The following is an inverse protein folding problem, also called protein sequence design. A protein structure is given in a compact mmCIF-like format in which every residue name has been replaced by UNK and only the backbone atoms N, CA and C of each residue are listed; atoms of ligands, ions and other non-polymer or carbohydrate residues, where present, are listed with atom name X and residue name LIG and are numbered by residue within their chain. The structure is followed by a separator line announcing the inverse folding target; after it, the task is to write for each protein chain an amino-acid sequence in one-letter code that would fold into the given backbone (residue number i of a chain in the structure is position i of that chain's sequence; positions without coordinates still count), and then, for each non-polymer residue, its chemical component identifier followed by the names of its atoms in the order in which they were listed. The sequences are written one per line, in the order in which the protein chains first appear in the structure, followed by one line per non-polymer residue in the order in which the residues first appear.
data_IF_062506398636
#
_entry.id   IF_062506398636
#
_cell.length_a   1.000
_cell.length_b   1.000
_cell.length_c   1.000
_cell.angle_alpha   90.00
_cell.angle_beta   90.00
_cell.angle_gamma   90.00
#
_symmetry.space_group_name_H-M   'P 1'
#
loop_
_entity.id
_entity.type
_entity.pdbx_description
1 polymer ?
#
# COMPACT_ATOMS: atom_id res chain seq x y z
N UNK A 1 15.66 26.85 -8.04
CA UNK A 1 15.80 26.10 -8.34
C UNK A 1 14.80 24.57 -7.11
N UNK A 2 13.36 24.86 -6.57
CA UNK A 2 13.15 23.93 -5.77
C UNK A 2 12.99 22.35 -6.20
N UNK A 3 13.86 21.89 -5.70
CA UNK A 3 14.07 20.09 -6.53
C UNK A 3 12.65 19.91 -6.16
N UNK A 4 12.27 19.45 -6.37
CA UNK A 4 10.46 18.45 -5.76
C UNK A 4 11.08 17.32 -5.79
N UNK A 5 11.37 17.01 -4.44
CA UNK A 5 12.01 15.84 -4.33
C UNK A 5 10.40 14.92 -4.10
N UNK A 6 9.97 14.53 -4.86
CA UNK A 6 8.88 12.77 -5.42
C UNK A 6 9.28 12.37 -3.72
N UNK A 7 8.05 12.04 -2.86
CA UNK A 7 8.12 11.69 -2.13
C UNK A 7 8.51 10.05 -1.76
N UNK A 8 9.61 9.58 -1.94
CA UNK A 8 9.86 7.92 -2.04
C UNK A 8 8.95 6.87 -0.62
N UNK A 9 8.05 5.88 -1.08
CA UNK A 9 7.37 5.75 0.46
C UNK A 9 7.85 4.22 0.24
N UNK A 10 8.14 3.44 0.79
CA UNK A 10 8.20 1.93 1.29
C UNK A 10 6.60 1.30 2.06
N UNK A 11 5.70 0.76 1.13
CA UNK A 11 4.79 0.40 1.80
C UNK A 11 4.74 -0.80 2.63
N UNK A 12 4.45 -1.11 4.04
CA UNK A 12 3.69 -2.00 4.35
C UNK A 12 3.16 -3.11 3.70
N UNK A 13 3.08 -4.35 3.68
CA UNK A 13 1.87 -5.10 3.00
C UNK A 13 0.47 -4.93 3.41
N UNK A 14 0.66 -4.32 4.58
CA UNK A 14 -0.86 -3.91 5.16
C UNK A 14 -1.93 -2.82 4.43
N UNK A 15 -0.91 -1.93 3.66
CA UNK A 15 -1.57 -1.28 2.21
C UNK A 15 -1.73 -1.09 1.49
N UNK A 16 -1.35 -2.68 0.91
CA UNK A 16 -1.36 -3.17 -0.42
C UNK A 16 -2.73 -4.93 -0.09
N UNK A 17 -2.30 -4.86 0.95
CA UNK A 17 -3.80 -6.61 0.60
C UNK A 17 -5.27 -5.58 0.33
N UNK A 18 -5.78 -4.56 0.59
CA UNK A 18 -6.63 -4.15 -0.03
C UNK A 18 -7.24 -4.47 -1.52
N UNK A 19 -5.89 -4.58 -2.56
CA UNK A 19 -5.93 -4.66 -3.66
C UNK A 19 -6.36 -5.88 -4.08
N UNK A 20 -5.96 -6.73 -3.13
CA UNK A 20 -6.37 -8.55 -3.29
C UNK A 20 -7.80 -8.64 -2.64
N UNK A 21 -8.64 -7.77 -2.31
CA UNK A 21 -10.12 -7.68 -1.67
C UNK A 21 -10.06 -8.22 -0.47
N UNK A 22 -9.11 -7.81 0.01
CA UNK A 22 -8.76 -8.20 2.12
C UNK A 22 -9.14 -6.63 2.45
N UNK A 23 -9.84 -6.67 3.43
CA UNK A 23 -10.68 -5.03 4.00
C UNK A 23 -9.63 -5.49 5.28
N UNK A 24 -9.11 -3.91 5.53
CA UNK A 24 -8.20 -3.66 6.74
C UNK A 24 -8.52 -2.68 7.70
N UNK A 25 -8.87 -2.58 8.76
CA UNK A 25 -9.45 -1.93 9.71
C UNK A 25 -8.66 -0.71 10.24
N UNK A 26 -8.66 1.04 9.83
CA UNK A 26 -7.68 2.03 10.40
C UNK A 26 -7.29 2.46 9.60
N UNK A 27 -7.02 2.29 8.57
CA UNK A 27 -5.90 2.59 6.83
C UNK A 27 -6.50 3.34 6.17
N UNK A 28 -8.00 3.37 5.96
CA UNK A 28 -8.87 4.54 5.11
C UNK A 28 -8.27 5.59 4.76
N UNK A 29 -8.27 6.67 6.02
CA UNK A 29 -7.33 8.30 6.17
C UNK A 29 -6.15 7.91 5.49
N UNK A 30 -5.32 6.97 5.75
CA UNK A 30 -4.02 6.74 5.03
C UNK A 30 -4.10 6.54 3.63
N UNK A 31 -4.90 5.49 3.13
CA UNK A 31 -5.44 5.24 1.79
C UNK A 31 -5.54 6.45 1.07
N UNK A 32 -6.87 7.24 1.52
CA UNK A 32 -6.83 8.52 0.92
C UNK A 32 -5.93 9.40 0.74
N UNK A 33 -4.84 9.90 1.95
CA UNK A 33 -3.82 10.21 1.69
C UNK A 33 -2.60 9.75 0.56
N UNK A 34 -2.70 8.69 0.45
CA UNK A 34 -1.41 7.90 -0.77
C UNK A 34 -2.22 8.04 -1.81
N UNK A 35 -3.33 8.28 -2.15
CA UNK A 35 -4.24 8.53 -3.15
C UNK A 35 -4.10 9.78 -3.82
N UNK A 36 -4.32 11.07 -2.62
CA UNK A 36 -4.22 11.77 -2.88
C UNK A 36 -2.63 12.57 -3.27
N UNK A 37 -1.55 12.02 -2.42
CA UNK A 37 -0.15 12.27 -3.15
C UNK A 37 0.32 11.40 -4.76
N UNK A 38 -0.66 10.24 -5.15
CA UNK A 38 -0.32 9.90 -6.17
C UNK A 38 -0.95 11.06 -7.48
N UNK A 39 -2.22 11.27 -6.94
CA UNK A 39 -3.01 11.79 -8.04
C UNK A 39 -2.50 13.47 -8.24
N UNK A 40 -1.87 13.79 -7.32
CA UNK A 40 -0.49 15.11 -7.58
C UNK A 40 0.84 15.02 -7.98
N UNK A 41 0.86 13.73 -8.66
CA UNK A 41 2.57 13.34 -9.01
C UNK A 41 3.64 13.67 -7.41
N UNK A 42 3.31 13.44 -6.30
CA UNK A 42 3.91 14.34 -5.18
C UNK A 42 5.14 12.44 -5.11
N UNK A 43 4.40 11.68 -4.98
CA UNK A 43 5.19 10.40 -4.52
C UNK A 43 5.62 9.22 -5.60
N UNK A 44 6.26 8.63 -5.18
CA UNK A 44 6.88 7.50 -5.90
C UNK A 44 6.70 5.96 -4.37
N UNK A 45 5.69 5.00 -4.94
CA UNK A 45 5.65 3.92 -4.00
C UNK A 45 6.17 2.74 -4.75
N UNK A 46 6.74 2.22 -3.31
CA UNK A 46 7.44 1.03 -3.47
C UNK A 46 7.14 -0.32 -2.43
N UNK A 47 7.34 -1.30 -2.54
CA UNK A 47 7.08 -2.34 -1.62
C UNK A 47 8.43 -3.13 -2.15
N UNK A 48 8.35 -4.31 -0.68
CA UNK A 48 9.58 -5.21 -1.26
C UNK A 48 9.09 -6.82 -1.71
N UNK A 49 9.66 -7.36 -2.71
CA UNK A 49 9.05 -8.96 -2.57
C UNK A 49 8.58 -9.54 -1.83
N UNK A 50 9.42 -9.33 -0.30
CA UNK A 50 8.73 -10.20 0.66
C UNK A 50 7.24 -9.66 0.97
N UNK A 51 6.96 -8.62 0.40
CA UNK A 51 5.65 -8.02 0.98
C UNK A 51 4.85 -9.20 -0.12
N UNK A 52 4.74 -10.02 -1.02
CA UNK A 52 3.70 -10.90 -1.85
C UNK A 52 3.82 -11.81 -0.97
N UNK A 53 5.38 -12.66 -0.37
CA UNK A 53 4.94 -13.84 0.47
C UNK A 53 4.27 -13.38 1.48
N UNK A 54 3.99 -12.44 2.55
CA UNK A 54 3.20 -11.86 3.42
C UNK A 54 2.16 -12.12 2.93
N UNK A 55 1.49 -11.46 1.94
CA UNK A 55 -0.02 -11.38 0.95
C UNK A 55 -0.27 -12.62 1.42
N UNK A 56 0.34 -13.32 0.46
CA UNK A 56 -0.14 -15.05 0.10
C UNK A 56 -0.04 -15.58 1.27
N UNK A 57 0.64 -15.76 2.08
CA UNK A 57 0.38 -15.80 3.42
C UNK A 57 -0.60 -15.95 4.36
N UNK A 58 -1.23 -14.46 4.22
CA UNK A 58 -2.12 -13.87 4.72
C UNK A 58 -3.77 -14.64 4.47
N UNK A 59 -3.39 -14.24 2.73
CA UNK A 59 -4.71 -14.99 1.86
C UNK A 59 -4.50 -16.65 1.91
N UNK A 60 -3.89 -17.58 2.53
CA UNK A 60 -4.31 -18.69 2.52
C UNK A 60 -4.41 -19.12 3.84
N UNK A 61 -4.38 -18.17 4.50
CA UNK A 61 -5.15 -18.65 6.35
C UNK A 61 -6.15 -17.55 6.02
N UNK A 62 -7.18 -17.47 5.05
CA UNK A 62 -8.72 -16.68 4.90
C UNK A 62 -9.18 -18.10 4.36
N UNK A 63 -9.85 -18.95 4.92
CA UNK A 63 -11.06 -19.59 4.67
C UNK A 63 -12.23 -18.57 4.06
N UNK A 64 -11.94 -19.00 2.30
CA UNK A 64 -13.09 -18.17 1.65
C UNK A 64 -14.37 -19.13 1.69
N UNK A 65 -15.61 -18.83 2.49
CA UNK A 65 -16.84 -19.40 2.45
C UNK A 65 -17.52 -19.47 0.91
#
# INVERSE_FOLDING_TARGET
MKSSRTLKLLLDSTYLLPIVGVEVEGIEDALILLKKLRDKGEAEYYYTPFNLFEIIGKLSRLSYD
#
